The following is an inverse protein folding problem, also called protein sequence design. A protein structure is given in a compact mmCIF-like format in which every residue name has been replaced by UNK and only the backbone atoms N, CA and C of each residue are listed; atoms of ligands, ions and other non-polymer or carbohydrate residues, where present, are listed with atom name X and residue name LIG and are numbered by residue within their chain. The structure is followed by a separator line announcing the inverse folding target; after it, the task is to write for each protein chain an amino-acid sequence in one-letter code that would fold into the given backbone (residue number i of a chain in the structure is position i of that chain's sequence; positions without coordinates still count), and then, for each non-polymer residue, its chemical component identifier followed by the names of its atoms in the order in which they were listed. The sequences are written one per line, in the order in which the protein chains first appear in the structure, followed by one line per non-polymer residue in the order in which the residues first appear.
data_IF_393382645625
#
_entry.id   IF_393382645625
#
_cell.length_a   1.000
_cell.length_b   1.000
_cell.length_c   1.000
_cell.angle_alpha   90.00
_cell.angle_beta   90.00
_cell.angle_gamma   90.00
#
_symmetry.space_group_name_H-M   'P 1'
#
loop_
_entity.id
_entity.type
_entity.pdbx_description
1 polymer ?
#
# COMPACT_ATOMS: atom_id res chain seq x y z
N UNK A 1 -26.95 -9.82 12.53
CA UNK A 1 -25.79 -8.73 12.47
C UNK A 1 -25.75 -7.83 13.63
N UNK A 2 -25.73 -7.18 14.72
CA UNK A 2 -25.32 -6.03 14.84
C UNK A 2 -24.38 -5.27 15.05
N UNK A 3 -24.73 -3.75 13.98
CA UNK A 3 -23.77 -3.66 13.17
C UNK A 3 -22.49 -2.76 14.34
N UNK A 4 -22.97 -2.89 15.72
CA UNK A 4 -22.49 -2.34 17.01
C UNK A 4 -21.19 -2.76 17.42
N UNK A 5 -20.68 -4.31 16.72
CA UNK A 5 -20.12 -5.05 17.74
C UNK A 5 -18.40 -4.64 17.33
N UNK A 6 -18.21 -3.66 17.60
CA UNK A 6 -16.28 -2.88 17.06
C UNK A 6 -16.15 -3.09 18.81
N UNK A 7 -14.90 -3.74 18.66
CA UNK A 7 -13.83 -4.10 19.49
C UNK A 7 -12.73 -3.58 19.48
N UNK A 8 -11.99 -2.34 20.03
CA UNK A 8 -10.62 -1.90 20.22
C UNK A 8 -9.64 -2.35 20.58
N UNK A 9 -8.47 -2.35 20.60
CA UNK A 9 -6.72 -2.59 21.18
C UNK A 9 -6.23 -1.89 21.17
N UNK A 10 -5.10 -1.67 21.50
CA UNK A 10 -3.93 -1.16 21.20
C UNK A 10 -2.80 -2.25 21.01
N UNK A 11 -3.23 -3.20 21.71
CA UNK A 11 -2.18 -4.44 21.58
C UNK A 11 -2.22 -5.09 20.30
N UNK A 12 -1.29 -5.12 19.77
CA UNK A 12 -1.03 -5.92 18.01
C UNK A 12 -1.00 -7.13 18.05
N UNK A 13 -0.71 -7.76 19.14
CA UNK A 13 -0.08 -9.61 19.23
C UNK A 13 -1.86 -10.22 19.64
N UNK A 14 -2.72 -9.30 20.40
CA UNK A 14 -3.92 -9.60 20.61
C UNK A 14 -5.53 -9.51 19.10
N UNK A 15 -4.81 -8.54 18.49
CA UNK A 15 -5.43 -8.24 17.14
C UNK A 15 -5.30 -8.93 16.26
N UNK A 16 -3.66 -9.44 16.35
CA UNK A 16 -3.36 -10.35 15.04
C UNK A 16 -3.98 -11.93 15.48
N UNK A 17 -3.71 -12.22 16.45
CA UNK A 17 -4.41 -13.57 17.32
C UNK A 17 -5.96 -13.93 16.29
N UNK A 18 -6.99 -12.27 16.46
CA UNK A 18 -8.00 -12.76 16.02
C UNK A 18 -8.44 -12.11 14.94
N UNK A 19 -7.76 -11.06 14.31
CA UNK A 19 -7.74 -11.09 12.76
C UNK A 19 -6.86 -11.46 11.70
N UNK A 20 -5.89 -12.49 12.61
CA UNK A 20 -4.72 -13.12 10.76
C UNK A 20 -5.51 -13.87 10.78
N UNK A 21 -6.32 -14.97 10.65
CA UNK A 21 -7.05 -15.88 10.23
C UNK A 21 -7.96 -14.94 9.03
N UNK A 22 -8.67 -13.84 9.10
CA UNK A 22 -9.72 -13.30 8.54
C UNK A 22 -8.55 -12.10 7.12
N UNK A 23 -7.15 -11.89 7.79
CA UNK A 23 -6.90 -11.30 6.59
C UNK A 23 -5.89 -11.92 5.40
N UNK A 24 -5.67 -13.24 6.59
CA UNK A 24 -5.04 -14.22 5.67
C UNK A 24 -5.79 -15.02 4.21
N UNK A 25 -7.48 -14.93 4.55
CA UNK A 25 -8.38 -15.69 3.73
C UNK A 25 -8.78 -14.58 2.42
N UNK A 26 -8.01 -13.48 2.44
CA UNK A 26 -8.00 -12.50 0.93
C UNK A 26 -6.58 -11.67 0.70
N UNK A 27 -5.80 -12.46 0.70
CA UNK A 27 -4.19 -11.99 0.84
C UNK A 27 -4.39 -10.69 0.01
N UNK A 28 -4.49 -10.99 -1.36
CA UNK A 28 -4.67 -10.37 -2.25
C UNK A 28 -5.35 -8.94 -1.49
N UNK A 29 -6.54 -9.11 -1.54
CA UNK A 29 -7.41 -7.60 -1.38
C UNK A 29 -6.73 -7.03 -0.12
N UNK A 30 -6.23 -7.73 1.34
CA UNK A 30 -5.79 -7.31 2.27
C UNK A 30 -4.20 -6.80 2.40
N UNK A 31 -3.43 -7.17 1.33
CA UNK A 31 -2.48 -6.68 0.90
C UNK A 31 -1.58 -5.86 1.64
N UNK A 32 -2.31 -4.24 1.88
CA UNK A 32 -2.31 -3.15 2.75
C UNK A 32 -1.93 -3.70 4.23
N UNK A 33 -3.16 -4.17 4.80
CA UNK A 33 -2.99 -4.75 5.80
C UNK A 33 -1.97 -5.47 5.91
N UNK A 34 -2.00 -6.16 5.82
CA UNK A 34 -0.78 -7.19 5.86
C UNK A 34 0.42 -7.12 6.01
N UNK A 35 1.02 -6.25 4.87
CA UNK A 35 2.40 -5.62 4.70
C UNK A 35 2.60 -4.46 5.61
N UNK A 36 1.70 -3.81 6.39
CA UNK A 36 1.43 -2.86 7.50
C UNK A 36 1.88 -3.87 8.47
N UNK A 37 1.33 -4.27 8.77
CA UNK A 37 0.90 -5.03 10.27
C UNK A 37 2.01 -6.34 10.50
N UNK A 38 2.69 -6.79 9.70
CA UNK A 38 4.19 -7.55 9.38
C UNK A 38 5.25 -6.15 9.59
N UNK A 39 5.21 -5.24 9.29
CA UNK A 39 6.16 -4.16 9.66
C UNK A 39 5.91 -3.65 11.02
N UNK A 40 4.69 -3.31 11.80
CA UNK A 40 4.68 -3.04 12.86
C UNK A 40 5.58 -4.60 14.12
N UNK A 41 4.81 -6.06 13.55
CA UNK A 41 5.01 -6.98 13.73
C UNK A 41 6.67 -7.01 14.19
N UNK A 42 7.74 -6.75 12.82
CA UNK A 42 8.77 -6.72 13.21
C UNK A 42 9.97 -5.42 13.71
N UNK A 43 9.32 -4.21 13.32
CA UNK A 43 9.77 -3.15 13.44
C UNK A 43 9.14 -2.20 15.35
N UNK A 44 8.38 -2.56 15.94
CA UNK A 44 7.15 -1.87 16.82
C UNK A 44 6.07 -0.92 15.91
N UNK A 45 5.28 -0.96 16.92
CA UNK A 45 4.54 0.29 16.13
C UNK A 45 5.20 1.72 16.08
N UNK A 46 6.35 1.98 16.80
CA UNK A 46 6.43 3.40 17.22
C UNK A 46 7.30 3.42 15.37
N UNK A 47 7.56 2.55 15.12
CA UNK A 47 8.22 2.95 13.53
C UNK A 47 6.97 3.79 12.43
N UNK A 48 5.67 4.00 13.32
CA UNK A 48 5.26 4.52 12.55
C UNK A 48 4.51 6.17 12.85
N UNK A 49 5.20 6.67 14.09
CA UNK A 49 5.29 7.97 14.85
C UNK A 49 4.89 7.60 16.23
N UNK A 50 4.95 8.88 16.72
CA UNK A 50 4.75 8.87 18.31
C UNK A 50 3.13 8.86 18.34
N UNK A 51 2.73 8.15 19.29
CA UNK A 51 1.59 7.43 19.84
C UNK A 51 0.89 6.51 19.48
N UNK A 52 0.03 5.58 19.85
CA UNK A 52 -0.87 4.68 19.93
C UNK A 52 -0.94 4.67 18.50
N UNK A 53 -0.80 3.14 17.82
CA UNK A 53 -1.77 2.58 17.13
C UNK A 53 -3.00 1.95 17.71
N UNK A 54 -4.26 2.77 17.37
CA UNK A 54 -5.24 1.55 17.48
C UNK A 54 -5.49 0.61 16.24
N UNK A 55 -6.26 -0.43 16.91
CA UNK A 55 -6.61 -1.76 16.14
C UNK A 55 -8.10 -1.67 16.30
N UNK A 56 -9.09 -1.83 15.36
CA UNK A 56 -10.67 -2.11 15.70
C UNK A 56 -10.90 -3.55 14.81
N UNK A 57 -11.84 -3.92 15.64
CA UNK A 57 -12.45 -5.40 14.76
C UNK A 57 -13.78 -5.61 14.69
N UNK A 58 -14.71 -6.10 13.86
CA UNK A 58 -15.99 -5.92 13.42
C UNK A 58 -16.13 -7.60 13.65
N UNK A 59 -16.43 -7.93 15.30
CA UNK A 59 -17.01 -9.57 15.24
C UNK A 59 -18.46 -9.27 15.25
N UNK A 60 -19.00 -10.63 14.72
CA UNK A 60 -20.12 -11.19 14.87
C UNK A 60 -20.24 -12.66 14.88
N UNK A 61 -20.68 -13.69 15.99
CA UNK A 61 -20.85 -14.98 15.90
C UNK A 61 -19.61 -15.73 15.97
N UNK A 62 -18.93 -15.23 16.95
CA UNK A 62 -17.17 -15.56 16.63
C UNK A 62 -16.34 -15.44 15.94
N UNK A 63 -17.15 -15.17 14.52
CA UNK A 63 -15.73 -14.38 13.60
C UNK A 63 -16.09 -12.64 13.27
N UNK A 64 -14.83 -12.93 12.44
CA UNK A 64 -14.53 -11.78 12.46
C UNK A 64 -14.82 -11.12 11.30
N UNK A 65 -15.50 -9.96 10.52
CA UNK A 65 -16.07 -9.71 9.16
C UNK A 65 -15.13 -8.21 8.94
N UNK A 66 -14.50 -7.22 9.67
CA UNK A 66 -14.03 -6.33 9.24
C UNK A 66 -13.07 -5.88 9.99
N UNK A 67 -11.76 -5.59 9.74
CA UNK A 67 -10.75 -4.92 10.42
C UNK A 67 -10.26 -3.78 10.06
N UNK A 68 -9.66 -2.83 11.30
CA UNK A 68 -8.69 -1.17 11.01
C UNK A 68 -7.57 -1.55 11.95
N UNK A 69 -6.66 -0.40 11.20
CA UNK A 69 -6.05 -0.27 12.26
C UNK A 69 -5.96 1.57 11.73
N UNK A 70 -5.92 2.10 12.77
CA UNK A 70 -5.74 3.55 13.14
C UNK A 70 -4.11 4.20 13.79
N UNK A 71 -3.14 4.64 12.20
CA UNK A 71 -1.80 5.05 12.71
C UNK A 71 -1.97 6.00 13.73
N UNK A 72 -0.77 6.71 14.23
CA UNK A 72 -0.50 7.71 15.09
C UNK A 72 -1.24 9.49 14.33
N UNK A 73 -0.26 9.25 12.68
CA UNK A 73 -0.72 10.31 11.56
C UNK A 73 -2.48 9.91 11.77
N UNK A 74 -3.31 9.56 12.37
CA UNK A 74 -4.96 9.52 12.43
C UNK A 74 -5.37 9.07 10.79
N UNK A 75 -4.62 8.84 10.20
CA UNK A 75 -4.78 7.67 8.78
C UNK A 75 -5.21 6.55 9.74
N UNK A 76 -6.88 6.33 8.76
CA UNK A 76 -7.42 4.67 9.27
C UNK A 76 -7.24 4.29 8.33
N UNK A 77 -7.00 3.12 7.72
CA UNK A 77 -7.01 1.51 6.70
C UNK A 77 -8.16 0.49 7.64
N UNK A 78 -8.95 0.48 6.52
CA UNK A 78 -9.79 -0.11 6.61
C UNK A 78 -9.89 -1.41 5.97
N UNK A 79 -10.84 -2.53 6.26
CA UNK A 79 -11.50 -3.73 5.42
C UNK A 79 -12.50 -3.15 4.65
N UNK A 80 -12.90 -4.17 3.78
CA UNK A 80 -14.56 -3.81 2.79
C UNK A 80 -15.58 -3.59 4.22
N UNK A 81 -16.32 -2.71 3.97
CA UNK A 81 -17.45 -2.24 4.83
C UNK A 81 -18.60 -1.97 4.29
N UNK A 82 -20.25 -2.43 4.58
CA UNK A 82 -21.30 -1.51 4.21
C UNK A 82 -21.36 -0.41 4.46
N UNK A 83 -21.93 0.31 4.15
CA UNK A 83 -22.72 1.98 4.07
C UNK A 83 -22.91 1.90 5.79
N UNK A 84 -23.85 1.07 6.10
CA UNK A 84 -24.70 1.02 7.15
C UNK A 84 -23.41 1.07 8.34
N UNK A 85 -22.49 -0.01 7.99
CA UNK A 85 -21.24 -0.49 9.24
C UNK A 85 -19.88 0.60 9.29
N UNK A 86 -19.91 1.43 7.80
CA UNK A 86 -19.33 2.85 8.01
C UNK A 86 -19.69 3.86 8.69
N UNK A 87 -20.99 4.02 8.52
CA UNK A 87 -21.56 4.66 9.67
C UNK A 87 -21.44 4.32 11.08
N UNK A 88 -22.07 3.24 11.24
CA UNK A 88 -21.75 3.09 13.01
C UNK A 88 -19.86 3.06 13.11
N UNK A 89 -18.89 2.46 12.47
CA UNK A 89 -17.96 2.93 12.68
C UNK A 89 -17.41 4.24 13.04
N UNK A 90 -17.65 5.14 11.92
CA UNK A 90 -17.51 6.77 12.51
C UNK A 90 -17.96 7.00 13.34
N UNK A 91 -19.29 7.26 13.87
CA UNK A 91 -19.85 7.70 15.08
C UNK A 91 -19.33 6.76 16.58
N UNK A 92 -18.87 5.74 16.39
CA UNK A 92 -17.85 4.85 17.52
C UNK A 92 -16.63 5.87 17.49
N UNK A 93 -15.81 6.06 16.46
CA UNK A 93 -14.51 6.46 16.73
C UNK A 93 -15.07 7.97 16.71
N UNK A 94 -15.89 8.66 16.58
CA UNK A 94 -16.29 9.82 16.93
C UNK A 94 -16.74 10.06 18.77
N UNK A 95 -17.50 8.91 19.22
CA UNK A 95 -17.80 8.61 20.72
C UNK A 95 -16.91 8.37 21.47
N UNK A 96 -15.70 7.82 20.94
CA UNK A 96 -14.68 7.09 21.46
C UNK A 96 -13.21 8.94 21.63
N UNK A 97 -13.54 10.19 20.59
CA UNK A 97 -13.22 10.74 21.08
C UNK A 97 -11.53 11.14 19.84
N UNK A 98 -11.76 9.90 19.00
CA UNK A 98 -10.30 9.30 17.96
C UNK A 98 -10.90 9.91 16.93
N UNK A 99 -10.02 11.09 16.71
CA UNK A 99 -9.49 11.89 15.45
C UNK A 99 -9.30 11.24 14.23
N UNK A 100 -9.87 11.79 12.88
CA UNK A 100 -9.27 10.99 11.81
C UNK A 100 -9.07 11.78 10.59
N UNK A 101 -7.70 11.67 10.62
CA UNK A 101 -7.04 12.69 9.12
C UNK A 101 -7.08 12.06 7.91
N UNK A 102 -7.67 10.89 7.75
CA UNK A 102 -7.70 10.45 6.36
C UNK A 102 -8.02 8.89 6.74
N UNK A 103 -8.90 8.06 5.82
CA UNK A 103 -8.99 6.69 5.45
C UNK A 103 -8.31 6.05 4.15
N UNK A 104 -7.68 4.86 4.08
CA UNK A 104 -7.62 4.51 2.72
C UNK A 104 -8.11 3.12 3.28
N UNK A 105 -9.38 2.52 1.85
CA UNK A 105 -10.10 0.99 1.69
C UNK A 105 -10.31 0.85 0.40
N UNK A 106 -10.70 -0.08 -0.16
CA UNK A 106 -11.56 -0.25 -1.13
C UNK A 106 -12.23 1.03 -1.36
N UNK A 107 -12.66 1.34 -2.67
CA UNK A 107 -13.20 2.55 -3.56
C UNK A 107 -14.59 3.10 -2.81
N UNK A 108 -15.42 1.35 -2.53
CA UNK A 108 -16.87 2.07 -1.57
C UNK A 108 -16.94 2.49 -0.42
N UNK A 109 -16.00 1.50 0.23
CA UNK A 109 -15.77 1.42 1.72
C UNK A 109 -15.21 2.90 2.13
N UNK A 110 -14.16 3.49 1.12
CA UNK A 110 -13.73 4.66 1.75
C UNK A 110 -14.06 5.90 1.53
N UNK A 111 -15.14 5.82 0.24
CA UNK A 111 -16.40 7.04 0.04
C UNK A 111 -16.93 6.76 1.05
N UNK A 112 -18.26 5.42 1.43
CA UNK A 112 -18.82 5.76 2.74
C UNK A 112 -18.53 5.77 3.86
N UNK A 113 -17.46 5.75 4.56
CA UNK A 113 -16.21 6.00 5.48
C UNK A 113 -16.45 7.58 5.42
N UNK A 114 -15.89 7.89 4.75
CA UNK A 114 -15.67 9.83 4.21
C UNK A 114 -16.81 10.36 4.52
N UNK A 115 -18.07 9.97 3.95
CA UNK A 115 -19.37 10.67 3.79
C UNK A 115 -19.74 10.53 5.20
N UNK A 116 -19.75 9.62 5.89
CA UNK A 116 -19.93 8.89 7.29
C UNK A 116 -19.58 10.08 8.39
N UNK A 117 -18.12 10.39 8.08
CA UNK A 117 -17.44 10.81 8.98
C UNK A 117 -17.77 12.11 8.84
N UNK A 118 -17.71 12.77 7.63
CA UNK A 118 -18.64 14.49 7.15
C UNK A 118 -19.64 14.42 8.15
N UNK A 119 -21.06 13.50 8.12
CA UNK A 119 -21.85 13.87 8.80
C UNK A 119 -21.85 13.99 10.08
N UNK A 120 -20.98 12.94 10.70
CA UNK A 120 -20.64 12.80 12.38
C UNK A 120 -19.84 14.09 12.54
N UNK A 121 -18.97 14.59 12.16
CA UNK A 121 -18.19 15.41 12.26
C UNK A 121 -17.97 17.02 11.94
N UNK A 122 -18.77 16.72 10.89
CA UNK A 122 -18.52 18.13 9.97
C UNK A 122 -17.10 18.65 9.10
N UNK A 123 -16.39 17.41 9.15
CA UNK A 123 -15.14 17.49 8.51
C UNK A 123 -15.35 17.41 7.20
N UNK A 124 -14.39 18.26 6.17
CA UNK A 124 -14.33 18.48 4.91
C UNK A 124 -13.38 16.90 4.58
N UNK A 125 -14.01 16.33 3.36
CA UNK A 125 -13.23 15.08 2.68
C UNK A 125 -12.48 15.64 1.27
N UNK A 126 -11.50 15.04 1.17
CA UNK A 126 -10.37 15.63 -0.13
C UNK A 126 -9.80 14.09 -0.72
N UNK A 127 -9.53 14.37 -2.03
CA UNK A 127 -9.39 13.11 -2.58
C UNK A 127 -7.89 13.20 -2.38
N UNK A 128 -7.16 12.43 -1.73
CA UNK A 128 -5.68 12.06 -1.84
C UNK A 128 -5.34 11.48 -2.55
N UNK A 129 -5.77 9.88 -3.26
CA UNK A 129 -4.90 9.08 -3.43
C UNK A 129 -6.02 8.16 -4.04
N UNK A 130 -5.59 7.52 -5.17
CA UNK A 130 -6.46 6.77 -5.94
C UNK A 130 -5.32 5.48 -6.16
N UNK A 131 -5.70 4.16 -6.30
CA UNK A 131 -4.65 3.14 -7.22
C UNK A 131 -6.13 2.19 -7.45
N UNK A 132 -5.31 1.23 -8.45
CA UNK A 132 -5.86 0.16 -8.76
C UNK A 132 -5.39 -0.64 -8.49
N UNK A 133 -5.60 -2.05 -7.57
CA UNK A 133 -5.28 -3.25 -7.34
C UNK A 133 -5.34 -4.13 -8.42
N UNK A 134 -3.86 -4.49 -8.72
CA UNK A 134 -3.79 -5.44 -9.56
C UNK A 134 -3.23 -6.92 -9.51
N UNK A 135 -3.79 -7.88 -9.29
CA UNK A 135 -3.65 -9.43 -9.23
C UNK A 135 -2.99 -9.92 -10.02
N UNK A 136 -2.09 -10.86 -9.89
CA UNK A 136 -1.41 -11.96 -11.06
C UNK A 136 -2.35 -12.78 -11.47
N UNK A 137 -2.99 -13.21 -12.84
CA UNK A 137 -3.70 -14.23 -13.18
C UNK A 137 -2.78 -15.03 -13.75
N UNK A 138 -2.51 -15.58 -15.27
CA UNK A 138 -0.79 -16.23 -15.70
C UNK A 138 0.33 -15.58 -16.06
N UNK A 139 1.24 -15.58 -15.60
CA UNK A 139 2.07 -14.86 -15.90
C UNK A 139 2.78 -14.91 -17.17
N UNK A 140 3.05 -13.92 -17.98
CA UNK A 140 3.11 -13.94 -19.53
C UNK A 140 4.25 -12.68 -19.66
N UNK A 141 5.44 -13.30 -19.98
CA UNK A 141 6.97 -12.84 -20.25
C UNK A 141 6.65 -11.47 -21.39
N UNK A 142 7.13 -10.66 -21.60
CA UNK A 142 7.23 -9.88 -22.97
C UNK A 142 7.98 -10.76 -23.88
N UNK A 143 7.42 -10.91 -25.27
CA UNK A 143 8.20 -11.13 -26.39
C UNK A 143 8.48 -9.91 -27.53
N UNK A 144 9.41 -9.37 -28.09
CA UNK A 144 10.95 -10.03 -27.27
C UNK A 144 10.94 -10.02 -25.85
N UNK A 145 12.01 -10.56 -24.95
CA UNK A 145 12.53 -10.40 -24.18
C UNK A 145 13.82 -8.94 -24.36
N UNK A 146 13.97 -8.54 -23.34
CA UNK A 146 14.89 -7.16 -23.80
C UNK A 146 15.65 -7.76 -23.47
N UNK A 147 17.24 -7.71 -24.21
CA UNK A 147 18.89 -8.26 -23.64
C UNK A 147 18.93 -8.00 -22.10
N UNK A 148 19.93 -8.80 -21.83
CA UNK A 148 20.08 -8.56 -19.94
C UNK A 148 19.41 -9.97 -19.45
N UNK A 149 19.75 -9.24 -18.06
CA UNK A 149 19.21 -10.61 -16.98
C UNK A 149 18.74 -9.27 -15.69
N UNK A 150 17.86 -10.53 -14.72
CA UNK A 150 17.22 -10.28 -13.39
C UNK A 150 18.36 -10.47 -12.30
N UNK A 151 18.49 -9.36 -11.87
CA UNK A 151 19.59 -10.11 -10.29
C UNK A 151 19.20 -9.23 -9.23
N UNK A 152 19.96 -9.91 -8.13
CA UNK A 152 19.43 -9.04 -6.67
C UNK A 152 20.03 -7.91 -6.89
N UNK A 153 19.49 -6.72 -5.98
CA UNK A 153 20.29 -5.55 -5.99
C UNK A 153 21.42 -6.04 -4.70
N UNK A 154 22.55 -5.42 -4.82
CA UNK A 154 23.77 -5.22 -3.68
C UNK A 154 24.27 -4.16 -2.99
N UNK A 155 24.47 -4.98 -1.82
CA UNK A 155 24.94 -3.78 -0.92
C UNK A 155 25.29 -2.50 -1.20
N UNK A 156 26.93 -2.80 -1.93
CA UNK A 156 27.16 -1.59 -2.11
C UNK A 156 26.75 -1.06 -3.15
N UNK A 157 25.30 -1.38 -4.13
CA UNK A 157 24.48 -0.50 -5.19
C UNK A 157 23.78 0.32 -4.42
N UNK A 158 23.49 0.21 -2.77
CA UNK A 158 22.30 1.06 -1.75
C UNK A 158 22.48 2.25 -2.56
N UNK A 159 23.40 3.14 -2.75
CA UNK A 159 23.45 4.39 -2.78
C UNK A 159 22.40 5.02 -3.93
N UNK A 160 22.90 3.93 -5.15
CA UNK A 160 22.17 4.17 -6.57
C UNK A 160 20.85 3.43 -6.40
N UNK A 161 20.60 2.52 -5.49
CA UNK A 161 19.22 2.51 -5.25
C UNK A 161 18.38 3.49 -4.79
N UNK A 162 18.90 4.45 -3.73
CA UNK A 162 18.18 5.31 -3.25
C UNK A 162 17.90 6.46 -4.08
N UNK A 163 19.04 7.12 -4.76
CA UNK A 163 18.67 7.66 -6.09
C UNK A 163 17.52 7.11 -6.86
N UNK A 164 17.51 6.23 -7.16
CA UNK A 164 16.11 5.61 -7.92
C UNK A 164 14.83 5.45 -7.58
N UNK A 165 14.89 4.97 -6.32
CA UNK A 165 13.73 5.72 -5.11
C UNK A 165 13.21 7.26 -5.02
N UNK A 166 13.92 7.94 -5.22
CA UNK A 166 14.03 9.51 -5.14
C UNK A 166 13.39 10.14 -6.26
N UNK A 167 13.87 9.25 -7.46
CA UNK A 167 13.36 9.60 -8.77
C UNK A 167 12.13 9.00 -9.03
N UNK A 168 12.04 7.55 -8.73
CA UNK A 168 10.29 7.38 -8.61
C UNK A 168 9.72 7.94 -7.59
N UNK A 169 10.04 8.57 -6.99
CA UNK A 169 8.75 9.16 -5.75
C UNK A 169 8.70 10.55 -6.11
N UNK A 170 9.44 10.84 -6.87
CA UNK A 170 9.08 12.51 -7.65
C UNK A 170 8.08 11.91 -8.99
N UNK A 171 8.72 11.32 -9.72
CA UNK A 171 8.00 10.85 -10.44
C UNK A 171 6.00 10.37 -10.57
N UNK A 172 5.89 9.98 -9.25
CA UNK A 172 4.43 9.99 -8.68
C UNK A 172 4.07 10.86 -7.96
N UNK A 173 4.66 11.82 -7.91
CA UNK A 173 3.79 12.90 -6.64
C UNK A 173 4.23 13.27 -5.32
N UNK A 174 5.30 12.42 -4.76
CA UNK A 174 5.51 12.02 -3.49
C UNK A 174 6.65 13.07 -3.02
N UNK A 175 6.01 13.61 -2.07
CA UNK A 175 7.27 14.44 -1.34
C UNK A 175 7.95 13.53 -0.09
N UNK A 176 9.23 12.89 -0.17
CA UNK A 176 9.80 12.10 1.00
C UNK A 176 11.63 12.27 0.44
N UNK A 177 11.95 12.16 1.50
CA UNK A 177 13.15 12.89 1.82
C UNK A 177 13.96 10.99 2.29
N UNK A 178 14.95 10.94 1.01
CA UNK A 178 15.53 9.54 0.62
C UNK A 178 17.23 9.56 0.95
N UNK A 179 17.55 9.65 1.64
CA UNK A 179 19.08 9.68 1.98
C UNK A 179 19.01 8.31 2.97
N UNK A 180 20.38 8.51 3.62
CA UNK A 180 21.03 7.41 4.35
C UNK A 180 20.57 7.42 6.29
N UNK A 181 19.99 8.43 6.37
CA UNK A 181 19.57 8.98 7.59
C UNK A 181 17.79 8.86 7.78
N UNK A 182 17.24 8.78 6.57
CA UNK A 182 15.57 8.88 6.36
C UNK A 182 15.40 7.23 5.72
N UNK A 183 16.50 6.67 4.90
CA UNK A 183 16.06 5.22 4.44
C UNK A 183 15.01 4.36 5.21
N UNK A 184 15.65 3.86 6.28
CA UNK A 184 14.79 3.01 7.56
C UNK A 184 13.38 3.35 7.46
N UNK A 185 12.59 4.77 7.71
CA UNK A 185 11.69 5.01 7.50
C UNK A 185 10.84 5.57 6.16
N UNK A 186 11.72 5.28 5.38
CA UNK A 186 10.72 4.85 4.11
C UNK A 186 10.16 4.21 3.67
N UNK A 187 9.11 3.93 2.62
CA UNK A 187 8.40 2.70 2.77
C UNK A 187 9.14 2.08 1.60
N UNK A 188 10.55 2.65 1.04
CA UNK A 188 10.97 1.83 0.26
C UNK A 188 11.90 1.06 1.25
N UNK A 189 11.90 0.80 2.09
CA UNK A 189 13.08 0.53 2.99
C UNK A 189 12.27 -1.41 3.31
N UNK A 190 13.54 -2.16 3.78
CA UNK A 190 12.60 -3.72 3.78
C UNK A 190 12.23 -4.60 2.94
N UNK A 191 12.92 -4.26 1.60
CA UNK A 191 12.48 -4.43 0.15
C UNK A 191 12.92 -5.53 -0.27
N UNK A 192 12.65 -6.64 -1.05
CA UNK A 192 13.97 -7.18 -1.59
C UNK A 192 13.99 -6.47 -3.32
N UNK A 193 15.05 -6.00 -3.70
CA UNK A 193 15.24 -5.28 -4.95
C UNK A 193 15.95 -6.03 -5.93
N UNK A 194 15.22 -6.00 -7.35
CA UNK A 194 15.84 -6.37 -8.24
C UNK A 194 16.18 -5.68 -9.60
N UNK A 195 17.33 -5.60 -9.84
CA UNK A 195 17.91 -4.66 -10.90
C UNK A 195 17.64 -5.63 -12.30
N UNK A 196 17.03 -5.38 -13.33
CA UNK A 196 17.59 -5.84 -14.70
C UNK A 196 18.48 -5.08 -15.50
N UNK A 197 19.93 -5.95 -15.55
CA UNK A 197 20.86 -5.44 -15.91
C UNK A 197 20.79 -5.96 -17.44
N UNK A 198 21.34 -4.50 -17.84
CA UNK A 198 21.77 -4.73 -19.85
C UNK A 198 22.52 -6.08 -19.77
N UNK A 199 23.21 -5.73 -21.43
CA UNK A 199 24.22 -6.94 -21.72
C UNK A 199 25.61 -6.30 -20.78
N UNK A 200 26.13 -5.18 -21.08
CA UNK A 200 26.77 -4.81 -20.71
C UNK A 200 27.28 -4.28 -18.79
N UNK A 201 26.47 -5.12 -18.57
CA UNK A 201 26.28 -5.08 -16.81
C UNK A 201 26.04 -3.58 -15.76
N UNK A 202 25.15 -2.90 -16.68
CA UNK A 202 24.74 -1.55 -16.04
C UNK A 202 22.91 -2.00 -15.97
N UNK A 203 22.80 -1.31 -14.58
CA UNK A 203 21.32 -1.55 -13.98
C UNK A 203 20.79 -0.63 -15.20
N UNK A 204 19.23 -1.09 -15.64
CA UNK A 204 18.78 -0.23 -16.74
C UNK A 204 17.34 0.20 -16.19
N UNK A 205 16.85 -1.12 -15.13
CA UNK A 205 15.14 -1.23 -14.70
C UNK A 205 15.37 -1.65 -12.83
N UNK A 206 14.52 -1.36 -11.94
CA UNK A 206 14.50 -1.64 -11.00
C UNK A 206 13.12 -2.49 -10.29
N UNK A 207 13.10 -3.41 -9.95
CA UNK A 207 11.49 -3.27 -9.15
C UNK A 207 12.00 -3.69 -7.51
N UNK A 208 11.22 -3.36 -6.77
CA UNK A 208 11.32 -3.82 -5.11
C UNK A 208 10.01 -4.64 -4.57
N UNK A 209 9.81 -5.91 -4.17
CA UNK A 209 8.90 -6.55 -3.69
C UNK A 209 9.05 -6.68 -2.16
N UNK A 210 8.00 -6.66 -1.25
CA UNK A 210 7.67 -6.57 -0.08
C UNK A 210 7.83 -7.95 0.64
N UNK A 211 8.12 -8.30 1.65
CA UNK A 211 8.26 -9.71 1.86
C UNK A 211 6.92 -11.02 1.86
N UNK A 212 7.57 -12.47 1.84
CA UNK A 212 5.86 -12.91 1.40
C UNK A 212 5.45 -12.41 3.22
N UNK A 213 4.14 -12.26 2.71
CA UNK A 213 3.23 -12.26 4.43
C UNK A 213 2.18 -12.83 3.77
N UNK A 214 1.29 -13.75 5.04
CA UNK A 214 -0.15 -14.11 4.07
C UNK A 214 -0.36 -14.92 2.89
N UNK A 215 1.03 -15.46 2.68
CA UNK A 215 0.75 -15.84 1.06
C UNK A 215 1.28 -14.73 0.02
N UNK A 216 0.70 -13.49 0.25
CA UNK A 216 1.21 -12.28 -1.01
C UNK A 216 2.24 -12.19 -0.76
N UNK A 217 2.78 -11.30 -2.25
CA UNK A 217 3.98 -10.47 -2.15
C UNK A 217 3.52 -9.43 -2.91
N UNK A 218 3.13 -8.42 -2.68
CA UNK A 218 3.28 -6.72 -3.00
C UNK A 218 4.73 -6.35 -3.39
N UNK A 219 4.70 -6.21 -5.03
CA UNK A 219 5.80 -5.59 -6.29
C UNK A 219 5.23 -3.92 -6.28
N UNK A 220 6.58 -3.39 -5.47
CA UNK A 220 6.60 -1.77 -5.53
C UNK A 220 8.28 -1.12 -4.32
N UNK A 221 8.74 -0.69 -5.45
CA UNK A 221 8.23 0.26 -6.89
C UNK A 221 8.87 -0.77 -7.92
N UNK A 222 8.21 0.11 -9.27
CA UNK A 222 8.85 -0.44 -10.50
C UNK A 222 9.14 0.49 -11.17
N UNK A 223 10.63 0.87 -10.93
CA UNK A 223 11.61 2.13 -11.59
C UNK A 223 12.26 1.78 -13.01
N UNK A 224 11.83 3.07 -14.15
CA UNK A 224 12.71 2.73 -15.27
C UNK A 224 13.11 4.33 -15.61
N UNK A 225 14.52 4.53 -15.47
CA UNK A 225 14.87 6.51 -15.94
C UNK A 225 14.57 6.70 -17.14
N UNK A 226 13.35 7.79 -17.25
CA UNK A 226 13.30 8.59 -18.70
C UNK A 226 13.80 8.15 -19.76
N UNK A 227 14.97 8.19 -19.71
CA UNK A 227 16.01 7.85 -20.98
C UNK A 227 15.85 6.45 -21.28
N UNK A 228 15.42 5.36 -20.30
CA UNK A 228 15.20 4.11 -21.15
C UNK A 228 14.27 3.55 -20.76
N UNK A 229 12.97 4.10 -21.12
CA UNK A 229 11.58 3.89 -21.07
C UNK A 229 11.47 3.44 -22.96
N UNK A 230 10.56 2.75 -22.92
CA UNK A 230 10.00 2.32 -23.99
C UNK A 230 10.96 0.76 -24.67
N UNK A 231 11.77 0.60 -23.96
CA UNK A 231 12.43 -0.36 -24.24
C UNK A 231 12.34 -2.20 -23.64
N UNK A 232 11.29 -2.13 -23.06
CA UNK A 232 10.79 -3.08 -22.46
C UNK A 232 11.17 -3.83 -20.84
N UNK A 233 11.76 -2.42 -20.53
CA UNK A 233 13.03 -3.17 -19.40
C UNK A 233 12.06 -3.54 -18.09
N UNK A 234 10.81 -2.47 -17.96
CA UNK A 234 9.99 -2.07 -16.65
C UNK A 234 9.25 -4.08 -16.79
N UNK A 235 8.83 -4.44 -18.21
CA UNK A 235 8.20 -5.64 -18.13
C UNK A 235 9.16 -6.42 -17.58
N UNK A 236 10.49 -6.43 -18.56
CA UNK A 236 11.55 -7.71 -18.00
C UNK A 236 11.81 -7.69 -16.28
N UNK A 237 11.66 -6.81 -15.77
CA UNK A 237 12.29 -7.03 -14.53
C UNK A 237 11.11 -7.13 -13.64
N UNK A 238 9.83 -6.96 -13.84
CA UNK A 238 8.79 -7.37 -13.31
C UNK A 238 8.55 -8.72 -13.27
N UNK A 239 8.72 -9.15 -14.27
CA UNK A 239 8.42 -10.81 -14.58
C UNK A 239 9.44 -11.58 -13.64
N UNK A 240 10.75 -11.33 -13.69
CA UNK A 240 12.36 -11.19 -12.55
C UNK A 240 11.61 -11.08 -11.75
N UNK A 241 11.11 -10.44 -11.22
CA UNK A 241 10.73 -10.33 -9.51
C UNK A 241 9.21 -11.19 -9.08
N UNK A 242 8.33 -10.96 -10.25
CA UNK A 242 7.17 -11.92 -10.04
C UNK A 242 7.54 -13.46 -9.82
N UNK A 243 8.74 -14.49 -10.89
CA UNK A 243 9.26 -15.66 -10.74
C UNK A 243 9.64 -15.65 -9.17
N UNK A 244 10.43 -14.81 -9.21
CA UNK A 244 11.00 -15.20 -7.36
C UNK A 244 10.32 -14.61 -6.26
N UNK A 245 9.49 -14.14 -6.34
CA UNK A 245 7.88 -14.19 -5.65
C UNK A 245 7.32 -15.77 -5.62
N UNK A 246 7.06 -16.17 -6.76
CA UNK A 246 5.98 -17.32 -6.94
C UNK A 246 7.27 -18.82 -6.84
N UNK A 247 8.75 -18.51 -6.77
CA UNK A 247 9.25 -19.62 -6.31
C UNK A 247 9.60 -19.78 -4.81
N UNK A 248 9.36 -18.26 -4.21
CA UNK A 248 9.33 -18.54 -2.76
C UNK A 248 7.94 -18.65 -2.15
N UNK A 249 7.17 -19.20 -2.80
CA UNK A 249 5.97 -19.77 -2.49
C UNK A 249 4.49 -18.65 -2.04
N UNK A 250 4.59 -17.58 -3.00
CA UNK A 250 3.55 -16.43 -3.21
C UNK A 250 2.39 -17.34 -3.66
N UNK A 251 1.44 -17.40 -2.96
CA UNK A 251 0.17 -17.52 -4.00
C UNK A 251 -0.37 -16.56 -4.58
N UNK A 252 -0.35 -15.60 -4.75
CA UNK A 252 -1.01 -14.10 -4.61
C UNK A 252 0.78 -13.13 -4.63
N UNK A 253 0.65 -12.54 -6.00
CA UNK A 253 1.35 -11.37 -6.32
C UNK A 253 0.24 -10.28 -6.84
N UNK A 254 1.08 -9.29 -6.18
CA UNK A 254 0.13 -8.28 -6.49
C UNK A 254 0.88 -6.54 -7.07
N UNK A 255 0.14 -5.63 -7.19
CA UNK A 255 0.78 -4.46 -7.59
C UNK A 255 -0.07 -3.65 -7.52
N UNK A 256 0.06 -2.03 -7.51
CA UNK A 256 -0.81 -1.13 -7.33
C UNK A 256 -0.26 -0.19 -8.51
N UNK A 257 -1.36 0.73 -9.77
CA UNK A 257 -0.99 1.49 -10.75
C UNK A 257 -2.01 2.73 -10.19
N UNK A 258 -1.92 3.51 -10.78
CA UNK A 258 -2.61 4.57 -10.87
C UNK A 258 -3.37 4.37 -11.77
N UNK A 259 -4.62 4.36 -11.83
CA UNK A 259 -6.02 4.53 -12.89
C UNK A 259 -5.75 5.04 -13.84
N UNK A 260 -5.24 6.21 -13.80
CA UNK A 260 -5.11 7.58 -14.91
C UNK A 260 -3.71 7.34 -15.58
N UNK A 261 -2.69 6.01 -15.29
CA UNK A 261 -1.53 5.66 -16.26
C UNK A 261 -2.10 4.86 -16.79
N UNK A 262 -2.34 5.16 -18.05
CA UNK A 262 -2.81 4.27 -19.03
C UNK A 262 -1.33 3.36 -19.73
N UNK A 263 -0.33 3.82 -19.87
CA UNK A 263 0.67 3.02 -20.34
C UNK A 263 0.60 1.77 -19.00
N UNK A 264 0.87 1.97 -17.63
CA UNK A 264 1.35 0.99 -16.63
C UNK A 264 0.18 0.45 -16.46
N UNK A 265 -1.08 0.84 -16.48
CA UNK A 265 -2.07 -0.24 -16.60
C UNK A 265 -1.79 -1.63 -18.22
N UNK A 266 -1.38 -0.80 -19.13
CA UNK A 266 -1.15 -1.64 -20.24
C UNK A 266 -0.15 -2.80 -20.27
N UNK A 267 0.92 -2.50 -19.56
CA UNK A 267 2.27 -2.80 -19.24
C UNK A 267 1.63 -4.22 -18.32
N UNK A 268 0.70 -3.99 -17.23
CA UNK A 268 0.81 -4.88 -16.51
C UNK A 268 -0.56 -6.21 -17.02
N UNK A 269 -1.24 -5.59 -17.31
CA UNK A 269 -2.69 -6.48 -17.96
C UNK A 269 -1.33 -7.33 -19.33
N UNK A 270 -0.72 -6.93 -19.97
CA UNK A 270 -0.16 -7.68 -20.73
C UNK A 270 0.99 -8.55 -20.62
N UNK A 271 1.51 -8.65 -18.78
CA UNK A 271 2.51 -9.80 -18.25
C UNK A 271 1.14 -10.79 -17.10
N UNK A 272 0.04 -10.57 -17.41
CA UNK A 272 -1.13 -10.95 -16.98
C UNK A 272 -1.36 -10.88 -15.54
N UNK A 273 -1.35 -9.66 -15.27
CA UNK A 273 -1.98 -8.88 -14.14
C UNK A 273 -3.66 -8.44 -14.38
N UNK A 274 -4.26 -9.05 -13.66
CA UNK A 274 -5.57 -8.58 -13.64
C UNK A 274 -6.21 -7.57 -13.10
N UNK A 275 -6.84 -6.76 -13.26
CA UNK A 275 -7.48 -5.66 -12.40
C UNK A 275 -8.12 -6.22 -11.27
N UNK A 276 -8.39 -5.99 -10.18
CA UNK A 276 -8.89 -6.78 -8.97
C UNK A 276 -9.44 -6.00 -7.82
N UNK A 277 -8.98 -4.48 -7.83
CA UNK A 277 -9.64 -3.70 -6.82
C UNK A 277 -9.80 -2.26 -7.28
N UNK A 278 -10.58 -1.75 -7.13
CA UNK A 278 -9.93 -0.02 -6.67
C UNK A 278 -10.24 0.26 -5.46
N UNK A 279 -9.05 1.12 -5.31
CA UNK A 279 -8.54 1.51 -3.36
C UNK A 279 -8.43 3.37 -3.91
N UNK A 280 -9.11 3.74 -2.80
CA UNK A 280 -9.22 5.58 -2.69
C UNK A 280 -8.44 5.85 -1.46
N UNK A 281 -8.15 6.66 -0.96
CA UNK A 281 -7.48 7.54 0.02
C UNK A 281 -8.36 8.83 0.05
N UNK A 282 -9.06 9.33 1.28
CA UNK A 282 -9.29 10.36 1.73
C UNK A 282 -8.40 11.33 2.28
N UNK A 283 -8.66 12.50 2.39
CA UNK A 283 -7.88 13.37 3.47
C UNK A 283 -8.70 13.95 3.97
N UNK A 284 -8.93 13.81 5.43
CA UNK A 284 -10.37 14.58 6.41
C UNK A 284 -9.78 15.64 7.09
N UNK A 285 -10.43 16.68 7.26
CA UNK A 285 -9.96 17.74 7.62
C UNK A 285 -11.18 18.65 8.20
N UNK A 286 -10.83 19.49 9.85
CA UNK A 286 -11.80 19.91 10.35
C UNK A 286 -12.21 21.01 9.17
N UNK A 287 -13.56 21.63 9.75
CA UNK A 287 -13.88 22.43 9.07
C UNK A 287 -13.49 24.40 9.49
N UNK A 288 -12.88 24.87 8.66
CA UNK A 288 -12.14 26.13 8.87
C UNK A 288 -10.81 26.24 8.70
N UNK A 289 -9.84 24.37 8.36
CA UNK A 289 -8.51 24.12 8.59
C UNK A 289 -8.55 24.16 6.76
N UNK A 290 -9.03 24.53 6.08
CA UNK A 290 -8.91 23.93 4.45
C UNK A 290 -8.80 25.83 4.00
N UNK A 291 -7.44 26.42 4.77
CA UNK A 291 -7.48 27.76 4.18
C UNK A 291 -6.27 28.35 4.94
N UNK A 292 -5.53 27.03 5.41
CA UNK A 292 -4.08 27.71 6.12
C UNK A 292 -3.09 26.97 5.50
N UNK A 293 -2.83 25.97 4.30
CA UNK A 293 -1.93 25.15 4.22
C UNK A 293 -1.96 25.76 2.49
N UNK A 294 -1.74 27.03 1.95
CA UNK A 294 -1.72 27.71 0.90
C UNK A 294 -0.81 28.54 0.70
N UNK A 295 -0.37 29.29 1.71
CA UNK A 295 0.57 30.02 2.22
C UNK A 295 1.65 29.93 3.08
N UNK A 296 2.48 30.04 2.28
CA UNK A 296 4.07 30.46 2.99
C UNK A 296 4.87 29.14 2.34
N UNK A 297 5.60 29.32 1.63
CA UNK A 297 6.42 30.32 1.51
C UNK A 297 6.94 30.84 0.00
N UNK A 298 7.32 31.89 -0.90
CA UNK A 298 8.00 31.98 -1.72
C UNK A 298 9.36 31.69 -1.90
#
# INVERSE_FOLDING_TARGET
MRPDDWHFTEDLDEFLARAGGFLRSRPALHTTQLTTLEKMRTRGTAAFGTGPVVFGLLEAAGAVHAALYRLPSRRVVLTALSPEQADVLAGRLTGLGLTVAGVLADHDTATGFAEAWQRHTGSAAAHGWRGRLHRLGTLTPPEPVPAGRGRSVEKREHEHLMGWCREFAADVGESVSIDAGTWAGTRFAEKRYTYWEGPDGTPVSMAGANPLVGGQVRIDPVYTPARLRGRGYAGAVTVAVTRAALKAGATDVVLFTDPANLTSNALYRRLGYLPYADFTGYDLSLPGTAGLTARGDG
#
